data_IF_607297715658
#
_entry.id   IF_607297715658
#
_cell.length_a   1.000
_cell.length_b   1.000
_cell.length_c   1.000
_cell.angle_alpha   90.00
_cell.angle_beta   90.00
_cell.angle_gamma   90.00
#
_symmetry.space_group_name_H-M   'P 1'
#
loop_
_entity.id
_entity.type
_entity.pdbx_description
1 polymer ?
#
# COMPACT_ATOMS: atom_id res chain seq x y z
N UNK A 1 -48.12 -1.08 -33.89
CA UNK A 1 -47.43 -0.30 -33.10
C UNK A 1 -45.68 -0.35 -33.19
N UNK A 2 -46.16 1.01 -33.60
CA UNK A 2 -44.94 1.54 -33.91
C UNK A 2 -44.03 1.91 -32.45
N UNK A 3 -42.88 1.21 -31.82
CA UNK A 3 -42.23 1.32 -30.47
C UNK A 3 -41.45 2.05 -31.10
N UNK A 4 -40.98 3.56 -30.44
CA UNK A 4 -39.82 4.32 -30.90
C UNK A 4 -38.44 3.94 -30.28
N UNK A 5 -37.65 4.31 -31.33
CA UNK A 5 -36.24 4.22 -30.81
C UNK A 5 -35.69 3.76 -29.60
N UNK A 6 -36.33 5.06 -29.08
CA UNK A 6 -35.75 5.47 -27.75
C UNK A 6 -36.35 4.40 -26.02
N UNK A 7 -37.10 3.87 -26.53
CA UNK A 7 -37.63 3.10 -25.84
C UNK A 7 -37.35 1.55 -25.80
N UNK A 8 -36.51 1.50 -27.05
CA UNK A 8 -35.95 -0.01 -27.18
C UNK A 8 -34.34 0.42 -26.68
N UNK A 9 -33.84 1.38 -26.40
CA UNK A 9 -32.71 1.83 -26.28
C UNK A 9 -33.25 1.37 -24.41
N UNK A 10 -34.11 2.15 -23.94
CA UNK A 10 -34.30 1.98 -22.74
C UNK A 10 -34.24 0.24 -21.67
N UNK A 11 -34.90 -0.28 -22.65
CA UNK A 11 -34.98 -1.75 -22.59
C UNK A 11 -34.48 -2.52 -22.47
N UNK A 12 -32.74 -2.13 -23.11
CA UNK A 12 -31.08 -2.80 -23.19
C UNK A 12 -30.34 -2.41 -22.32
N UNK A 13 -30.40 -1.10 -21.61
CA UNK A 13 -29.86 -0.47 -20.28
C UNK A 13 -28.77 -1.02 -19.97
N UNK A 14 -28.07 -1.54 -19.19
CA UNK A 14 -26.08 -1.52 -18.99
C UNK A 14 -26.11 -2.76 -20.61
N UNK A 15 -26.11 -3.37 -20.95
CA UNK A 15 -26.38 -3.85 -22.16
C UNK A 15 -26.02 -3.46 -23.30
N UNK A 16 -26.29 -2.54 -23.92
CA UNK A 16 -26.25 -0.81 -24.59
C UNK A 16 -24.87 -0.71 -24.61
N UNK A 17 -23.93 -0.35 -23.47
CA UNK A 17 -23.26 0.26 -22.84
C UNK A 17 -22.52 -0.95 -23.34
N UNK A 18 -22.39 -2.30 -22.74
CA UNK A 18 -21.25 -3.14 -22.70
C UNK A 18 -21.25 -3.50 -24.75
N UNK A 19 -22.06 -3.65 -25.56
CA UNK A 19 -22.15 -3.31 -27.11
C UNK A 19 -21.41 -2.20 -27.48
N UNK A 20 -21.41 -1.06 -27.24
CA UNK A 20 -21.02 -0.10 -27.24
C UNK A 20 -19.44 0.33 -26.90
N UNK A 21 -18.99 0.21 -26.17
CA UNK A 21 -17.48 -0.52 -25.44
C UNK A 21 -17.07 -1.68 -26.10
N UNK A 22 -17.56 -2.57 -26.57
CA UNK A 22 -17.28 -3.92 -27.34
C UNK A 22 -17.23 -3.31 -28.29
N UNK A 23 -17.53 -2.65 -29.46
CA UNK A 23 -17.13 -2.01 -30.80
C UNK A 23 -16.40 -1.40 -30.87
N UNK A 24 -16.15 -0.22 -29.91
CA UNK A 24 -14.99 0.69 -29.66
C UNK A 24 -13.75 -0.42 -29.77
N UNK A 25 -13.45 -1.38 -28.22
CA UNK A 25 -12.65 -2.18 -28.32
C UNK A 25 -12.06 -3.07 -29.84
N UNK A 26 -12.98 -4.21 -30.43
CA UNK A 26 -12.85 -4.76 -31.43
C UNK A 26 -12.60 -3.90 -32.91
N UNK A 27 -12.67 -2.45 -32.94
CA UNK A 27 -12.16 -1.86 -33.97
C UNK A 27 -10.95 -1.67 -33.71
N UNK A 28 -10.27 -1.29 -32.92
CA UNK A 28 -8.83 -1.14 -32.34
C UNK A 28 -8.41 -2.60 -32.29
N UNK A 29 -8.56 -3.27 -31.97
CA UNK A 29 -7.89 -4.77 -31.60
C UNK A 29 -7.80 -5.30 -33.54
N UNK A 30 -8.96 -4.98 -33.92
CA UNK A 30 -8.97 -5.13 -35.87
C UNK A 30 -7.79 -4.54 -36.13
N UNK A 31 -7.54 -3.53 -36.06
CA UNK A 31 -6.73 -2.49 -36.74
C UNK A 31 -5.35 -2.82 -35.99
N UNK A 32 -5.34 -3.01 -34.98
CA UNK A 32 -3.99 -3.59 -34.59
C UNK A 32 -3.54 -5.23 -34.75
N UNK A 33 -4.48 -5.90 -35.14
CA UNK A 33 -4.27 -7.29 -35.70
C UNK A 33 -3.94 -7.28 -37.38
N UNK A 34 -4.77 -6.34 -37.91
CA UNK A 34 -4.20 -6.19 -39.40
C UNK A 34 -2.76 -5.64 -40.29
N UNK A 35 -2.28 -5.24 -39.28
CA UNK A 35 -1.09 -3.88 -39.26
C UNK A 35 -0.13 -5.52 -39.38
N UNK A 36 1.15 -4.49 -40.44
CA UNK A 36 2.36 -5.53 -40.71
C UNK A 36 3.31 -5.41 -39.35
N UNK A 37 3.24 -4.87 -38.30
CA UNK A 37 4.21 -4.96 -37.41
C UNK A 37 3.27 -5.42 -35.85
N UNK A 38 1.48 -6.16 -36.58
CA UNK A 38 0.70 -6.41 -34.90
C UNK A 38 1.09 -6.89 -33.94
N UNK A 39 2.36 -7.43 -33.55
CA UNK A 39 3.06 -8.35 -32.61
C UNK A 39 3.20 -7.15 -31.09
N UNK A 40 3.81 -6.41 -32.35
CA UNK A 40 4.47 -4.89 -31.72
C UNK A 40 3.31 -3.95 -31.14
N UNK A 41 2.34 -3.59 -32.38
CA UNK A 41 1.08 -2.74 -31.53
C UNK A 41 0.42 -4.14 -30.97
N UNK A 42 0.57 -4.73 -30.66
CA UNK A 42 -0.66 -5.69 -29.54
C UNK A 42 -0.10 -5.81 -27.87
N UNK A 43 1.16 -5.73 -28.21
CA UNK A 43 2.03 -6.32 -27.02
C UNK A 43 2.13 -4.44 -26.28
N UNK A 44 1.88 -2.84 -27.29
CA UNK A 44 1.95 -1.72 -26.75
C UNK A 44 0.30 -1.81 -25.68
N UNK A 45 -0.64 -2.01 -26.30
CA UNK A 45 -1.94 -2.30 -25.64
C UNK A 45 -2.39 -3.83 -25.21
N UNK A 46 -1.44 -4.44 -24.62
CA UNK A 46 -1.40 -5.67 -24.05
C UNK A 46 -3.13 -6.29 -23.33
N UNK A 47 -3.32 -4.91 -22.60
CA UNK A 47 -4.62 -4.82 -21.78
C UNK A 47 -6.00 -5.04 -22.27
N UNK A 48 -5.52 -4.09 -24.02
CA UNK A 48 -6.94 -4.51 -24.41
C UNK A 48 -7.11 -5.65 -25.21
N UNK A 49 -6.26 -6.58 -25.38
CA UNK A 49 -6.13 -7.77 -25.77
C UNK A 49 -6.91 -8.48 -24.70
N UNK A 50 -6.57 -8.60 -23.91
CA UNK A 50 -6.44 -9.59 -22.68
C UNK A 50 -8.39 -9.21 -22.05
N UNK A 51 -8.07 -7.73 -21.98
CA UNK A 51 -10.25 -7.06 -22.01
C UNK A 51 -11.08 -7.72 -22.85
N UNK A 52 -10.72 -7.74 -24.06
CA UNK A 52 -11.53 -8.40 -25.43
C UNK A 52 -11.70 -9.77 -24.64
N UNK A 53 -10.62 -10.09 -24.53
CA UNK A 53 -10.64 -11.91 -24.44
C UNK A 53 -11.85 -11.98 -22.79
N UNK A 54 -11.78 -11.62 -21.70
CA UNK A 54 -12.42 -12.05 -20.98
C UNK A 54 -13.85 -11.94 -20.67
N UNK A 55 -14.01 -10.29 -21.56
CA UNK A 55 -15.14 -9.87 -21.59
C UNK A 55 -16.33 -11.19 -22.95
N UNK A 56 -15.14 -11.31 -23.99
CA UNK A 56 -16.09 -12.20 -24.63
C UNK A 56 -17.35 -13.03 -24.36
N UNK A 57 -16.98 -14.08 -23.81
CA UNK A 57 -18.10 -14.46 -23.27
C UNK A 57 -19.83 -14.14 -22.85
N UNK A 58 -19.51 -12.82 -22.37
CA UNK A 58 -20.66 -12.28 -21.61
C UNK A 58 -21.25 -11.37 -23.10
N UNK A 59 -20.12 -10.95 -23.83
CA UNK A 59 -20.65 -10.28 -25.07
C UNK A 59 -21.50 -11.40 -26.60
N UNK A 60 -20.92 -12.72 -26.10
CA UNK A 60 -21.87 -13.57 -27.12
C UNK A 60 -22.52 -13.97 -26.23
N UNK A 61 -23.08 -14.31 -25.32
CA UNK A 61 -24.10 -14.93 -24.53
C UNK A 61 -25.07 -12.99 -24.98
N UNK A 62 -24.52 -12.27 -24.35
CA UNK A 62 -25.49 -10.83 -24.90
C UNK A 62 -26.43 -11.11 -26.32
N UNK A 63 -25.27 -11.07 -27.13
CA UNK A 63 -25.68 -10.91 -28.48
C UNK A 63 -26.52 -12.08 -28.71
N UNK A 64 -26.61 -13.18 -28.55
CA UNK A 64 -27.51 -14.50 -28.98
C UNK A 64 -28.60 -14.42 -28.18
N UNK A 65 -28.34 -13.90 -26.66
CA UNK A 65 -30.05 -13.34 -25.51
C UNK A 65 -30.70 -12.08 -26.83
N UNK A 66 -29.62 -11.20 -27.75
CA UNK A 66 -30.27 -10.08 -28.13
C UNK A 66 -31.11 -10.50 -29.41
N UNK A 67 -30.65 -11.77 -30.30
CA UNK A 67 -31.10 -12.38 -31.60
C UNK A 67 -32.18 -12.88 -31.30
N UNK A 68 -32.61 -14.00 -30.10
CA UNK A 68 -33.71 -14.56 -29.51
C UNK A 68 -34.96 -13.42 -29.48
N UNK A 69 -34.36 -12.42 -28.67
CA UNK A 69 -35.67 -11.95 -28.12
C UNK A 69 -35.69 -10.52 -29.86
N UNK A 70 -35.26 -10.25 -30.39
CA UNK A 70 -35.35 -9.48 -31.78
C UNK A 70 -36.45 -10.10 -32.52
N UNK A 71 -36.14 -12.00 -32.95
CA UNK A 71 -36.38 -12.63 -33.46
C UNK A 71 -38.05 -12.77 -32.82
N UNK A 72 -38.15 -12.86 -31.22
CA UNK A 72 -39.17 -13.46 -30.67
C UNK A 72 -40.25 -12.10 -31.06
N UNK A 73 -39.88 -10.52 -31.31
CA UNK A 73 -40.33 -9.30 -30.68
C UNK A 73 -40.60 -9.02 -32.23
N UNK A 74 -40.17 -9.54 -33.15
CA UNK A 74 -40.48 -8.72 -34.46
C UNK A 74 -39.83 -7.42 -34.55
N UNK A 75 -38.49 -7.10 -34.15
CA UNK A 75 -37.77 -5.40 -33.98
C UNK A 75 -37.89 -5.82 -35.45
N UNK A 76 -37.85 -4.15 -35.52
CA UNK A 76 -37.54 -3.99 -37.46
C UNK A 76 -36.08 -3.82 -37.55
N UNK A 77 -35.82 -4.38 -38.46
CA UNK A 77 -34.25 -4.54 -39.05
C UNK A 77 -33.32 -2.76 -39.39
N UNK A 78 -34.10 -2.34 -39.07
CA UNK A 78 -33.50 -0.83 -39.11
C UNK A 78 -33.67 0.05 -38.01
N UNK A 79 -34.06 -0.36 -36.73
CA UNK A 79 -33.74 -0.02 -35.66
C UNK A 79 -32.46 -0.27 -34.70
N UNK A 80 -31.95 0.95 -33.99
CA UNK A 80 -30.50 0.78 -33.58
C UNK A 80 -29.89 0.05 -33.09
N UNK A 81 -30.72 -0.52 -31.78
CA UNK A 81 -30.47 -1.68 -31.28
C UNK A 81 -30.27 -2.82 -32.26
N UNK A 82 -30.47 -3.25 -33.20
CA UNK A 82 -30.39 -4.21 -34.42
C UNK A 82 -29.07 -3.93 -35.74
N UNK A 83 -29.12 -2.42 -35.39
CA UNK A 83 -27.74 -2.67 -36.55
C UNK A 83 -26.27 -2.40 -35.37
N UNK A 84 -26.35 -1.92 -34.01
CA UNK A 84 -25.51 -1.79 -33.25
C UNK A 84 -24.99 -3.28 -33.35
N UNK A 85 -26.04 -4.25 -32.98
CA UNK A 85 -25.81 -5.96 -32.85
C UNK A 85 -24.82 -6.06 -34.34
N UNK A 86 -25.60 -6.12 -35.07
CA UNK A 86 -25.00 -6.44 -36.32
C UNK A 86 -23.71 -6.05 -36.92
N UNK A 87 -23.40 -4.75 -36.38
CA UNK A 87 -21.96 -4.03 -36.34
C UNK A 87 -20.81 -4.88 -35.56
N UNK A 88 -21.39 -5.00 -34.64
CA UNK A 88 -20.36 -5.82 -33.00
C UNK A 88 -20.22 -7.44 -33.50
N UNK A 89 -21.50 -8.26 -34.27
CA UNK A 89 -21.00 -8.92 -35.27
C UNK A 89 -20.18 -8.83 -35.80
N UNK A 90 -20.14 -8.09 -36.63
CA UNK A 90 -19.03 -8.00 -37.74
C UNK A 90 -17.94 -7.97 -37.71
N UNK A 91 -17.97 -7.14 -36.53
CA UNK A 91 -16.92 -6.73 -35.99
C UNK A 91 -15.65 -7.84 -35.45
N UNK A 92 -16.75 -8.80 -34.53
CA UNK A 92 -15.89 -9.95 -34.00
C UNK A 92 -15.66 -10.97 -34.72
N UNK A 93 -16.46 -11.24 -35.99
CA UNK A 93 -16.25 -12.26 -37.35
C UNK A 93 -14.76 -11.69 -38.10
N UNK A 94 -14.75 -10.43 -37.89
CA UNK A 94 -13.75 -9.77 -38.89
C UNK A 94 -12.06 -9.81 -37.70
N UNK A 95 -12.14 -9.54 -36.44
CA UNK A 95 -11.38 -9.82 -35.19
C UNK A 95 -11.10 -11.02 -35.45
N UNK A 96 -11.72 -11.77 -35.00
CA UNK A 96 -11.67 -13.66 -35.27
C UNK A 96 -11.05 -14.18 -36.53
N UNK A 97 -11.77 -13.11 -37.64
CA UNK A 97 -10.58 -14.27 -39.12
C UNK A 97 -8.80 -13.18 -38.78
N UNK A 98 -8.87 -12.23 -38.32
CA UNK A 98 -7.18 -11.67 -37.88
C UNK A 98 -6.39 -12.40 -37.03
N UNK A 99 -7.40 -12.76 -36.02
CA UNK A 99 -6.59 -13.69 -35.42
C UNK A 99 -6.50 -14.73 -35.84
N UNK A 100 -7.54 -15.67 -35.92
CA UNK A 100 -7.15 -17.02 -37.06
C UNK A 100 -5.87 -17.02 -37.91
N UNK A 101 -6.05 -16.13 -38.45
CA UNK A 101 -5.15 -15.82 -39.37
C UNK A 101 -3.62 -15.32 -38.97
N UNK A 102 -3.27 -15.26 -37.55
CA UNK A 102 -1.84 -15.06 -36.85
C UNK A 102 -1.48 -16.41 -36.36
N UNK A 103 -2.39 -17.14 -35.80
CA UNK A 103 -2.55 -18.49 -34.80
C UNK A 103 -1.98 -19.69 -35.91
N UNK A 104 -1.46 -20.51 -35.88
CA UNK A 104 -0.12 -21.74 -36.18
C UNK A 104 -1.86 -22.93 -36.81
N UNK A 105 -1.96 -23.33 -37.55
CA UNK A 105 -3.38 -23.86 -38.23
C UNK A 105 -3.77 -25.63 -37.05
N UNK A 106 -2.45 -25.93 -36.62
CA UNK A 106 -2.27 -26.99 -35.90
C UNK A 106 -3.24 -26.35 -34.64
N UNK A 107 -3.11 -25.38 -34.12
CA UNK A 107 -3.79 -24.73 -32.83
C UNK A 107 -4.91 -23.52 -32.89
N UNK A 108 -5.58 -23.72 -33.80
CA UNK A 108 -7.02 -22.77 -34.04
C UNK A 108 -7.96 -23.02 -33.12
N UNK A 109 -8.34 -22.40 -31.96
CA UNK A 109 -9.30 -22.64 -30.99
C UNK A 109 -10.78 -22.74 -31.61
N UNK A 110 -11.89 -23.13 -31.22
CA UNK A 110 -13.23 -22.89 -31.83
C UNK A 110 -13.95 -21.71 -31.29
N UNK A 111 -13.64 -21.13 -29.97
CA UNK A 111 -13.70 -19.67 -29.85
C UNK A 111 -13.09 -18.04 -30.07
N UNK A 112 -13.74 -17.07 -30.05
CA UNK A 112 -12.68 -15.57 -30.10
C UNK A 112 -11.64 -15.77 -29.09
N UNK A 113 -12.41 -15.98 -27.94
CA UNK A 113 -11.54 -15.81 -26.25
C UNK A 113 -11.02 -16.60 -26.31
N UNK A 114 -10.71 -17.67 -26.41
CA UNK A 114 -9.31 -18.72 -26.63
C UNK A 114 -8.50 -18.42 -27.92
N UNK A 115 -9.16 -17.85 -28.80
CA UNK A 115 -7.80 -17.24 -29.81
C UNK A 115 -7.65 -16.22 -29.18
N UNK A 116 -7.59 -15.38 -28.69
CA UNK A 116 -6.94 -14.03 -28.09
C UNK A 116 -6.16 -14.35 -27.08
N UNK A 117 -6.34 -15.29 -26.30
CA UNK A 117 -5.75 -16.00 -25.47
C UNK A 117 -4.36 -16.31 -25.75
N UNK A 118 -4.66 -17.42 -26.50
CA UNK A 118 -3.07 -17.81 -27.37
C UNK A 118 -2.82 -17.18 -28.67
N UNK A 119 -3.03 -16.10 -28.49
CA UNK A 119 -2.68 -14.86 -29.14
C UNK A 119 -1.68 -14.43 -28.42
N UNK A 120 -1.94 -13.87 -26.77
CA UNK A 120 -1.43 -13.16 -25.82
C UNK A 120 0.05 -14.52 -25.58
N UNK A 121 -0.31 -16.12 -25.51
CA UNK A 121 0.84 -16.44 -25.67
C UNK A 121 1.95 -16.46 -27.08
N UNK A 122 1.49 -16.62 -27.99
CA UNK A 122 2.32 -16.38 -29.30
C UNK A 122 3.10 -15.11 -29.28
N UNK A 123 1.76 -13.62 -28.51
CA UNK A 123 3.14 -11.95 -28.65
C UNK A 123 3.73 -12.20 -27.46
N UNK A 124 3.23 -13.33 -26.63
CA UNK A 124 4.75 -13.24 -25.46
C UNK A 124 5.64 -14.11 -25.65
N UNK A 125 5.46 -15.35 -26.31
CA UNK A 125 6.48 -16.05 -27.03
C UNK A 125 7.02 -15.67 -28.03
N UNK A 126 6.80 -14.76 -28.53
CA UNK A 126 7.49 -14.18 -30.17
C UNK A 126 8.27 -13.47 -29.84
N UNK A 127 8.61 -12.66 -28.36
CA UNK A 127 9.03 -11.96 -28.38
C UNK A 127 8.83 -10.53 -29.19
N UNK A 128 9.94 -9.30 -29.59
CA UNK A 128 10.37 -9.04 -29.73
C UNK A 128 11.87 -9.77 -30.76
N UNK A 129 11.85 -9.66 -32.13
CA UNK A 129 13.20 -10.52 -32.81
C UNK A 129 14.19 -9.66 -31.93
N UNK A 130 14.08 -8.83 -31.21
CA UNK A 130 14.85 -7.86 -30.60
C UNK A 130 14.69 -8.35 -29.08
N UNK A 131 13.92 -8.65 -28.52
CA UNK A 131 13.89 -9.13 -27.17
C UNK A 131 14.14 -10.46 -27.02
N UNK A 132 14.08 -11.53 -27.86
CA UNK A 132 14.81 -12.83 -27.72
C UNK A 132 16.00 -12.61 -27.41
N UNK A 133 16.92 -11.75 -28.48
CA UNK A 133 18.35 -11.77 -28.45
C UNK A 133 18.73 -10.78 -27.31
N UNK A 134 17.76 -9.92 -26.68
CA UNK A 134 18.11 -8.87 -25.33
C UNK A 134 17.93 -9.82 -23.99
N UNK A 135 17.18 -10.70 -24.45
CA UNK A 135 16.64 -11.61 -23.26
C UNK A 135 17.59 -13.01 -23.23
N UNK A 136 18.10 -13.32 -24.17
CA UNK A 136 19.46 -14.55 -24.24
C UNK A 136 20.39 -13.88 -23.77
N UNK A 137 20.35 -12.57 -23.71
CA UNK A 137 22.02 -11.85 -23.64
C UNK A 137 21.73 -10.94 -21.90
N UNK A 138 20.74 -11.21 -21.27
CA UNK A 138 20.12 -11.03 -20.19
C UNK A 138 20.49 -12.25 -19.09
N UNK A 139 20.60 -13.36 -19.86
CA UNK A 139 20.72 -14.67 -19.71
C UNK A 139 22.22 -14.87 -19.75
N UNK A 140 23.09 -14.47 -20.78
CA UNK A 140 24.74 -14.56 -20.46
C UNK A 140 24.93 -13.49 -19.76
N UNK A 141 24.64 -12.10 -19.37
CA UNK A 141 25.14 -11.22 -18.35
C UNK A 141 24.67 -11.69 -17.00
N UNK A 142 23.76 -12.08 -16.51
CA UNK A 142 22.84 -12.63 -15.67
C UNK A 142 23.18 -14.09 -15.24
N UNK A 143 24.33 -14.10 -15.05
CA UNK A 143 23.97 -16.20 -15.14
C UNK A 143 23.76 -16.16 -13.49
N UNK A 144 22.90 -17.80 -13.07
CA UNK A 144 22.28 -17.69 -12.01
C UNK A 144 22.84 -17.89 -11.01
N UNK A 145 24.26 -18.35 -10.64
CA UNK A 145 25.16 -18.34 -9.79
C UNK A 145 25.76 -17.47 -9.46
N UNK A 146 25.43 -15.94 -9.61
CA UNK A 146 26.09 -14.96 -9.44
C UNK A 146 25.99 -14.55 -7.60
N UNK A 147 26.71 -14.91 -6.90
CA UNK A 147 26.84 -14.15 -5.44
C UNK A 147 25.93 -13.32 -5.31
N UNK A 148 25.80 -11.74 -5.36
CA UNK A 148 24.70 -11.04 -5.77
C UNK A 148 23.58 -11.22 -6.17
N UNK A 149 23.48 -12.06 -6.66
CA UNK A 149 22.04 -12.62 -7.49
C UNK A 149 21.57 -13.62 -6.58
N UNK A 150 21.86 -13.98 -5.71
CA UNK A 150 21.84 -15.11 -4.30
C UNK A 150 21.67 -14.33 -3.00
N UNK A 151 22.30 -13.45 -2.86
CA UNK A 151 22.15 -12.29 -2.03
C UNK A 151 20.48 -11.69 -2.32
N UNK A 152 20.12 -11.03 -3.15
CA UNK A 152 19.38 -10.23 -3.80
C UNK A 152 18.21 -11.33 -3.70
N UNK A 153 18.01 -12.47 -4.19
CA UNK A 153 16.89 -13.87 -4.02
C UNK A 153 16.50 -14.23 -2.43
N UNK A 154 17.43 -14.09 -1.87
CA UNK A 154 17.42 -13.99 -0.41
C UNK A 154 17.11 -13.00 0.86
N UNK A 155 17.37 -12.20 0.24
CA UNK A 155 16.49 -10.86 0.77
C UNK A 155 14.78 -10.58 0.01
N UNK A 156 14.66 -10.98 -0.95
CA UNK A 156 13.33 -11.15 -1.48
C UNK A 156 12.65 -12.35 -1.08
N UNK A 157 12.99 -13.22 -0.59
CA UNK A 157 12.44 -14.20 0.50
C UNK A 157 11.70 -13.64 1.17
N UNK A 158 12.48 -12.76 2.18
CA UNK A 158 11.69 -12.32 2.81
C UNK A 158 10.73 -11.50 2.90
N UNK A 159 11.40 -10.35 2.24
CA UNK A 159 10.39 -9.51 1.63
C UNK A 159 8.93 -10.23 0.77
N UNK A 160 9.09 -11.25 0.69
CA UNK A 160 7.68 -11.79 -0.18
C UNK A 160 7.24 -12.84 1.16
N UNK A 161 7.68 -12.98 1.83
CA UNK A 161 7.27 -13.92 3.12
C UNK A 161 6.36 -12.73 4.58
N UNK A 162 7.02 -11.79 3.74
CA UNK A 162 6.21 -10.88 5.32
C UNK A 162 4.90 -9.94 4.58
N UNK A 163 5.39 -9.44 2.68
CA UNK A 163 4.43 -8.32 2.55
C UNK A 163 3.33 -9.60 1.46
N UNK A 164 3.67 -10.58 1.10
CA UNK A 164 2.45 -11.20 0.32
C UNK A 164 1.36 -11.52 1.43
N UNK A 165 1.72 -11.37 2.08
CA UNK A 165 0.39 -11.27 3.31
C UNK A 165 -0.73 -9.84 3.10
N UNK A 166 -1.64 -10.16 3.03
CA UNK A 166 -2.40 -9.21 3.46
C UNK A 166 -2.38 -8.33 4.60
N UNK A 167 -2.25 -6.78 4.10
CA UNK A 167 -1.62 -5.93 5.82
C UNK A 167 -3.10 -5.73 6.72
N UNK A 168 -3.58 -6.22 7.71
CA UNK A 168 -4.59 -6.17 8.75
C UNK A 168 -4.56 -4.50 8.99
N UNK A 169 -5.65 -3.92 9.01
CA UNK A 169 -5.75 -2.54 9.28
C UNK A 169 -5.58 -1.91 10.66
N UNK A 170 -4.35 -1.08 10.51
CA UNK A 170 -3.94 -0.54 11.88
C UNK A 170 -3.26 -1.80 13.20
N UNK A 171 -2.38 -2.39 12.68
CA UNK A 171 -1.88 -3.37 12.75
C UNK A 171 -0.28 -3.56 12.48
N UNK A 172 1.07 -3.81 12.42
CA UNK A 172 1.85 -3.70 12.02
C UNK A 172 2.19 -5.16 10.95
N UNK A 173 2.32 -5.01 10.15
CA UNK A 173 1.84 -6.12 8.84
C UNK A 173 3.44 -6.69 9.57
N UNK A 174 3.98 -6.77 10.28
CA UNK A 174 5.19 -7.87 10.30
C UNK A 174 5.50 -7.48 12.26
N UNK A 175 5.91 -9.07 12.67
CA UNK A 175 6.83 -9.43 14.31
C UNK A 175 7.41 -8.46 14.54
N UNK A 176 8.08 -9.01 15.66
CA UNK A 176 9.72 -8.22 15.79
C UNK A 176 10.70 -9.30 15.40
N UNK A 177 10.39 -10.73 15.51
CA UNK A 177 11.40 -11.61 14.53
C UNK A 177 11.23 -11.13 12.99
N UNK A 178 10.19 -10.70 12.34
CA UNK A 178 10.42 -10.95 11.29
C UNK A 178 10.90 -9.17 10.78
N UNK A 179 10.70 -7.90 11.68
CA UNK A 179 11.60 -6.93 11.60
C UNK A 179 12.93 -6.89 11.48
N UNK A 180 13.14 -7.77 12.53
CA UNK A 180 15.07 -8.01 12.89
C UNK A 180 15.60 -8.68 11.34
N UNK A 181 14.48 -9.58 10.80
CA UNK A 181 14.80 -10.31 9.27
C UNK A 181 15.16 -9.10 8.23
N UNK A 182 14.20 -8.07 8.41
CA UNK A 182 13.84 -7.08 7.41
C UNK A 182 14.80 -6.28 7.34
N UNK A 183 15.42 -5.59 8.89
CA UNK A 183 16.79 -5.20 9.11
C UNK A 183 17.72 -5.54 8.31
N UNK A 184 18.05 -6.74 8.56
CA UNK A 184 19.01 -7.40 7.74
C UNK A 184 18.97 -7.55 6.11
N UNK A 185 17.86 -7.79 5.50
CA UNK A 185 17.65 -8.44 4.67
C UNK A 185 17.68 -6.86 3.54
N UNK A 186 17.29 -5.28 4.49
CA UNK A 186 17.35 -4.40 3.29
C UNK A 186 18.51 -3.71 2.75
N UNK A 187 19.33 -3.31 3.86
CA UNK A 187 20.59 -3.04 3.20
C UNK A 187 21.57 -4.10 2.68
N UNK A 188 21.12 -5.52 2.54
CA UNK A 188 21.67 -6.76 1.59
C UNK A 188 20.62 -6.57 0.32
N UNK A 189 19.85 -6.25 0.16
CA UNK A 189 18.82 -6.43 -1.09
C UNK A 189 19.76 -5.10 -1.57
N UNK A 190 19.16 -3.72 -1.25
CA UNK A 190 20.37 -2.81 -2.06
C UNK A 190 21.58 -3.07 -2.51
N UNK A 191 22.26 -3.37 -1.35
CA UNK A 191 23.54 -3.56 -2.40
C UNK A 191 23.80 -4.06 -3.31
N UNK A 192 23.07 -5.66 -3.14
CA UNK A 192 23.36 -6.54 -3.99
C UNK A 192 22.22 -6.11 -5.54
N UNK A 193 21.23 -5.49 -5.72
CA UNK A 193 20.36 -5.34 -6.36
C UNK A 193 21.23 -3.80 -7.35
N UNK A 194 22.14 -3.07 -6.28
CA UNK A 194 22.71 -1.74 -6.89
C UNK A 194 24.10 -2.45 -7.79
N UNK A 195 24.64 -3.52 -7.23
CA UNK A 195 26.06 -4.50 -7.94
C UNK A 195 25.29 -4.99 -8.57
N UNK A 196 24.23 -5.57 -8.90
CA UNK A 196 23.80 -6.19 -10.36
C UNK A 196 23.52 -5.05 -11.64
N UNK A 197 22.24 -4.20 -11.02
CA UNK A 197 22.64 -3.08 -12.20
C UNK A 197 23.64 -2.38 -12.75
N UNK A 198 24.46 -2.37 -11.79
CA UNK A 198 26.14 -1.62 -12.20
C UNK A 198 26.81 -2.93 -13.07
N UNK A 199 26.79 -4.10 -12.85
CA UNK A 199 27.07 -5.39 -13.77
C UNK A 199 26.44 -5.28 -15.06
N UNK A 200 25.17 -4.95 -14.99
CA UNK A 200 24.16 -4.70 -16.03
C UNK A 200 24.72 -3.27 -17.40
N UNK A 201 25.15 -2.13 -16.58
CA UNK A 201 25.65 -1.37 -16.90
C UNK A 201 27.15 -1.49 -17.65
N UNK A 202 28.36 -2.30 -17.02
CA UNK A 202 29.15 -2.20 -17.42
C UNK A 202 29.10 -3.30 -18.85
N UNK A 203 28.85 -4.06 -19.05
CA UNK A 203 28.78 -5.21 -19.74
C UNK A 203 27.32 -5.18 -21.28
N UNK A 204 26.64 -4.21 -20.52
CA UNK A 204 25.53 -3.59 -21.81
C UNK A 204 25.78 -2.39 -21.95
N UNK A 205 26.40 -2.14 -23.06
CA UNK A 205 27.23 -0.44 -23.65
C UNK A 205 26.32 -0.17 -24.26
N UNK A 206 25.02 -0.79 -24.76
CA UNK A 206 24.25 0.03 -25.20
C UNK A 206 22.99 0.33 -24.58
N UNK A 207 23.23 0.24 -23.19
CA UNK A 207 21.80 0.39 -22.13
C UNK A 207 20.32 -0.59 -22.65
N UNK A 208 20.85 -1.11 -23.30
CA UNK A 208 19.21 -1.98 -23.95
C UNK A 208 18.90 -2.94 -23.15
N UNK A 209 19.43 -4.12 -22.21
CA UNK A 209 19.14 -4.64 -21.71
C UNK A 209 18.94 -4.52 -19.92
N UNK A 210 19.48 -3.65 -19.64
CA UNK A 210 19.02 -2.56 -18.54
C UNK A 210 17.88 -2.11 -18.23
N UNK A 211 17.42 -1.35 -19.55
CA UNK A 211 16.11 -0.64 -19.94
C UNK A 211 14.88 -1.12 -19.79
N UNK A 212 15.23 -2.50 -20.69
CA UNK A 212 14.51 -3.90 -20.63
C UNK A 212 14.29 -4.42 -19.72
N UNK A 213 14.97 -4.38 -18.88
CA UNK A 213 14.46 -5.23 -17.29
C UNK A 213 14.39 -4.37 -16.80
N UNK A 214 14.28 -2.81 -16.43
CA UNK A 214 14.09 -1.76 -15.63
C UNK A 214 12.63 -1.82 -16.03
N UNK A 215 11.88 -1.82 -17.05
CA UNK A 215 10.89 -1.52 -17.78
C UNK A 215 9.62 -3.06 -17.06
N UNK A 216 10.56 -3.86 -16.90
CA UNK A 216 9.74 -5.79 -16.35
C UNK A 216 9.49 -5.39 -14.82
N UNK A 217 10.46 -4.38 -14.28
CA UNK A 217 10.31 -4.70 -12.49
C UNK A 217 9.14 -4.90 -11.44
N UNK A 218 8.26 -4.16 -12.28
CA UNK A 218 6.73 -3.88 -11.77
C UNK A 218 5.94 -4.85 -11.86
N UNK A 219 6.47 -5.72 -12.93
CA UNK A 219 5.47 -6.80 -12.88
C UNK A 219 5.55 -7.72 -12.28
N UNK A 220 4.21 -8.13 -11.24
CA UNK A 220 4.00 -9.34 -10.13
C UNK A 220 4.88 -9.97 -11.10
N UNK A 221 5.64 -11.17 -10.38
CA UNK A 221 6.30 -12.29 -10.54
C UNK A 221 5.35 -13.55 -10.34
N UNK A 222 4.35 -14.13 -11.60
CA UNK A 222 3.87 -15.05 -11.68
C UNK A 222 3.80 -16.67 -11.52
N UNK A 223 4.86 -16.68 -11.79
CA UNK A 223 5.98 -18.35 -11.82
C UNK A 223 6.91 -18.02 -11.24
N UNK A 224 7.64 -19.11 -10.17
CA UNK A 224 8.52 -18.92 -9.70
C UNK A 224 10.09 -19.16 -10.95
N UNK A 225 11.12 -18.49 -10.47
CA UNK A 225 11.80 -17.74 -11.29
C UNK A 225 13.14 -18.96 -11.92
N UNK A 226 12.97 -19.17 -13.18
CA UNK A 226 13.46 -20.09 -13.86
C UNK A 226 15.44 -19.65 -14.79
N UNK A 227 15.51 -18.31 -14.56
CA UNK A 227 16.68 -17.25 -15.06
C UNK A 227 17.22 -16.66 -14.07
N UNK A 228 18.39 -16.31 -14.52
CA UNK A 228 19.25 -15.18 -13.83
C UNK A 228 18.38 -13.92 -13.84
N UNK A 229 17.69 -13.54 -15.22
CA UNK A 229 17.11 -12.50 -15.57
C UNK A 229 16.03 -12.26 -14.58
N UNK A 230 15.18 -13.30 -14.47
CA UNK A 230 13.90 -13.46 -13.50
C UNK A 230 14.10 -13.59 -12.32
N UNK A 231 15.24 -13.96 -11.82
CA UNK A 231 15.36 -13.67 -10.28
C UNK A 231 15.63 -12.11 -10.06
N UNK A 232 16.56 -11.57 -10.68
CA UNK A 232 16.91 -9.90 -10.71
C UNK A 232 15.36 -9.51 -10.72
N UNK A 233 14.42 -9.95 -11.91
CA UNK A 233 13.10 -9.43 -11.50
C UNK A 233 12.38 -9.28 -10.50
N UNK A 234 12.32 -10.51 -9.80
CA UNK A 234 11.67 -11.17 -8.60
C UNK A 234 12.26 -10.23 -7.53
N UNK A 235 13.63 -10.05 -7.33
CA UNK A 235 14.41 -9.77 -6.14
C UNK A 235 13.97 -7.93 -6.54
N UNK A 236 14.30 -7.25 -7.48
CA UNK A 236 13.56 -5.95 -7.47
C UNK A 236 12.11 -5.88 -7.42
N UNK A 237 11.14 -6.55 -8.28
CA UNK A 237 9.92 -6.02 -7.25
C UNK A 237 9.47 -6.11 -5.80
N UNK A 238 10.57 -7.52 -5.30
CA UNK A 238 9.66 -7.80 -3.71
C UNK A 238 9.96 -6.32 -2.95
N UNK A 239 11.85 -6.07 -3.15
CA UNK A 239 12.35 -5.20 -2.63
C UNK A 239 11.44 -3.29 -2.98
N UNK A 240 10.49 -3.47 -4.22
CA UNK A 240 9.76 -1.98 -4.51
C UNK A 240 8.38 -2.46 -3.80
N UNK A 241 8.35 -3.17 -3.35
CA UNK A 241 6.74 -3.57 -2.70
C UNK A 241 6.79 -3.56 -1.19
N UNK A 242 8.31 -4.02 -1.04
CA UNK A 242 8.57 -3.62 0.69
C UNK A 242 8.73 -2.21 1.24
N UNK A 243 9.50 -1.83 0.14
CA UNK A 243 10.07 -0.22 0.56
C UNK A 243 8.68 0.53 0.82
N UNK A 244 7.71 0.20 -0.57
CA UNK A 244 6.78 0.95 -0.38
C UNK A 244 5.35 0.98 0.56
N UNK A 245 5.14 -0.42 1.24
CA UNK A 245 4.42 -0.70 2.39
C UNK A 245 5.53 -0.28 3.51
N UNK A 246 6.83 -0.18 3.70
CA UNK A 246 7.61 0.17 4.77
C UNK A 246 7.33 1.47 4.69
N UNK A 247 7.35 2.41 4.03
CA UNK A 247 7.04 3.85 3.80
C UNK A 247 5.79 4.54 3.95
N UNK A 248 4.66 3.54 3.88
CA UNK A 248 3.17 3.80 4.20
C UNK A 248 3.19 3.40 5.61
N UNK A 249 3.62 2.11 6.29
CA UNK A 249 3.88 2.29 7.90
C UNK A 249 4.52 2.94 8.54
N UNK A 250 5.58 4.10 8.48
CA UNK A 250 6.05 4.61 8.76
C UNK A 250 5.79 5.94 8.79
N UNK A 251 5.30 6.45 7.77
CA UNK A 251 3.96 7.56 7.70
C UNK A 251 3.29 7.80 8.53
N UNK A 252 2.53 6.91 8.24
CA UNK A 252 1.11 5.91 9.35
C UNK A 252 1.90 6.19 10.84
N UNK A 253 2.78 5.76 11.15
CA UNK A 253 3.36 5.45 12.55
C UNK A 253 4.55 6.89 13.32
N UNK A 254 4.64 7.77 12.27
CA UNK A 254 5.81 8.83 12.65
C UNK A 254 5.42 9.79 11.83
N UNK A 255 4.18 10.45 11.75
CA UNK A 255 4.08 11.82 11.25
C UNK A 255 4.00 12.42 12.48
N UNK A 256 4.99 14.00 12.29
CA UNK A 256 5.03 14.76 10.96
C UNK A 256 6.85 14.18 10.68
N UNK A 257 7.13 13.23 11.37
CA UNK A 257 8.93 13.33 11.10
C UNK A 257 9.20 12.08 9.94
N UNK A 258 9.91 12.44 9.21
CA UNK A 258 9.68 11.58 7.83
C UNK A 258 11.60 10.84 7.99
N UNK A 259 11.64 9.64 8.41
CA UNK A 259 12.60 9.18 8.46
C UNK A 259 13.41 8.63 7.04
N UNK A 260 14.66 8.85 6.91
CA UNK A 260 15.44 8.73 5.64
C UNK A 260 15.74 7.43 5.54
N UNK A 261 16.03 6.73 4.17
CA UNK A 261 16.16 5.94 3.85
C UNK A 261 17.06 4.41 4.63
N UNK A 262 18.53 5.32 5.12
CA UNK A 262 19.49 4.44 6.33
C UNK A 262 18.59 4.59 7.86
N UNK A 263 17.68 5.17 8.06
CA UNK A 263 17.00 5.25 9.14
C UNK A 263 15.85 3.90 9.26
N UNK A 264 15.74 3.81 8.21
CA UNK A 264 14.63 2.77 8.46
C UNK A 264 14.49 1.41 8.93
N UNK A 265 15.72 1.01 8.49
CA UNK A 265 16.04 -0.63 9.22
C UNK A 265 15.63 -0.32 11.05
N UNK A 266 16.74 0.40 11.47
CA UNK A 266 16.70 0.84 12.95
C UNK A 266 15.18 0.55 13.41
N UNK A 267 14.04 1.75 12.95
CA UNK A 267 13.11 1.82 13.29
C UNK A 267 12.43 0.57 13.26
N UNK A 268 12.28 -0.63 12.34
CA UNK A 268 11.44 -1.29 12.33
C UNK A 268 11.43 -2.24 13.22
N UNK A 269 12.52 -2.67 13.90
CA UNK A 269 12.66 -3.21 15.06
C UNK A 269 11.96 -2.89 16.32
N UNK A 270 12.45 -1.24 16.17
CA UNK A 270 11.93 -0.44 17.94
C UNK A 270 10.51 -0.80 17.56
N UNK A 271 9.99 -0.30 16.07
CA UNK A 271 8.43 0.34 16.31
C UNK A 271 7.57 -1.38 16.71
N UNK A 272 8.16 -2.51 15.95
CA UNK A 272 7.32 -3.90 16.02
C UNK A 272 7.84 -4.24 17.71
N UNK A 273 8.42 -3.70 18.44
CA UNK A 273 8.82 -3.89 20.27
C UNK A 273 8.07 -3.18 20.69
N UNK A 274 7.80 -1.68 20.29
CA UNK A 274 7.29 -0.85 21.20
C UNK A 274 5.82 -1.24 20.86
N UNK A 275 4.88 -1.49 19.58
CA UNK A 275 3.93 -1.91 19.31
C UNK A 275 2.77 -3.07 20.33
N UNK A 276 4.31 -4.39 20.07
CA UNK A 276 4.14 -5.75 20.93
C UNK A 276 3.89 -5.28 22.25
N UNK A 277 4.78 -4.61 23.15
CA UNK A 277 4.82 -4.09 24.56
C UNK A 277 3.14 -3.21 24.94
N UNK A 278 2.77 -2.48 23.93
CA UNK A 278 1.88 -1.61 23.91
C UNK A 278 0.58 -2.49 24.52
N UNK A 279 0.46 -3.66 22.72
CA UNK A 279 -0.68 -4.33 23.02
C UNK A 279 -0.64 -5.41 24.15
N UNK A 280 0.42 -5.91 24.50
CA UNK A 280 0.47 -7.00 25.97
C UNK A 280 0.05 -5.89 27.37
N UNK A 281 0.36 -4.80 27.34
CA UNK A 281 -0.11 -3.83 28.16
C UNK A 281 -1.67 -3.76 28.24
N UNK A 282 -1.79 -3.76 27.14
CA UNK A 282 -4.08 -3.90 26.72
C UNK A 282 -4.69 -5.13 27.35
N UNK A 283 -3.91 -6.22 26.94
CA UNK A 283 -4.49 -7.25 27.09
C UNK A 283 -4.28 -7.71 28.68
N UNK A 284 -3.37 -7.39 29.47
CA UNK A 284 -3.35 -7.75 30.70
C UNK A 284 -4.14 -7.28 31.66
N UNK A 285 -4.54 -5.72 31.37
CA UNK A 285 -5.73 -5.36 31.66
C UNK A 285 -7.36 -6.08 31.54
N UNK A 286 -7.32 -6.90 30.91
CA UNK A 286 -8.22 -7.45 30.48
C UNK A 286 -8.43 -9.02 30.64
N UNK A 287 -7.23 -9.39 31.84
CA UNK A 287 -7.71 -10.70 32.36
C UNK A 287 -7.54 -10.90 33.96
N UNK A 288 -9.18 -10.83 34.31
CA UNK A 288 -9.58 -11.54 35.25
C UNK A 288 -11.46 -11.32 35.42
N UNK A 289 -11.92 -12.63 35.05
CA UNK A 289 -13.01 -12.86 35.44
C UNK A 289 -13.05 -14.21 35.84
N UNK A 290 -13.08 -14.35 37.25
CA UNK A 290 -13.62 -15.84 38.10
C UNK A 290 -12.31 -15.86 38.84
N UNK A 291 -11.36 -15.18 39.75
CA UNK A 291 -10.32 -15.50 41.16
C UNK A 291 -11.61 -15.47 42.10
N UNK A 292 -11.74 -16.67 43.07
CA UNK A 292 -12.35 -16.32 44.42
C UNK A 292 -12.02 -15.23 45.26
N UNK A 293 -12.99 -14.86 46.30
CA UNK A 293 -13.20 -13.88 48.04
C UNK A 293 -12.26 -14.88 48.26
N UNK A 294 -11.01 -13.15 49.16
CA UNK A 294 -10.42 -13.71 49.91
C UNK A 294 -11.62 -13.28 51.31
N UNK A 295 -12.52 -14.26 52.46
CA UNK A 295 -12.77 -14.27 53.12
C UNK A 295 -12.55 -12.98 54.28
N UNK A 296 -13.44 -12.26 54.50
CA UNK A 296 -13.42 -11.17 55.41
C UNK A 296 -12.88 -11.75 57.29
N UNK A 297 -12.18 -10.95 57.76
CA UNK A 297 -12.48 -10.85 59.14
C UNK A 297 -13.26 -9.51 59.59
N UNK A 298 -13.87 -9.47 60.92
CA UNK A 298 -14.79 -8.71 61.55
C UNK A 298 -13.92 -7.64 61.91
N UNK A 299 -14.89 -6.11 62.03
CA UNK A 299 -14.27 -5.02 62.65
C UNK A 299 -15.65 -5.08 63.77
N UNK A 300 -14.72 -4.35 65.07
CA UNK A 300 -15.57 -3.49 65.45
C UNK A 300 -14.94 -2.03 65.63
N UNK A 301 -15.42 -0.78 65.90
CA UNK A 301 -14.58 0.37 66.62
C UNK A 301 -15.28 1.39 66.13
N UNK A 302 -16.16 2.35 66.43
CA UNK A 302 -16.81 3.75 66.65
C UNK A 302 -15.93 4.60 66.86
N UNK A 303 -15.88 5.69 66.60
CA UNK A 303 -16.22 6.92 67.02
C UNK A 303 -15.95 7.99 66.08
N UNK A 304 -16.56 9.16 66.12
CA UNK A 304 -16.24 10.39 65.02
C UNK A 304 -16.05 11.69 65.51
N UNK A 305 -15.09 12.95 64.89
CA UNK A 305 -15.21 14.04 65.19
C UNK A 305 -14.97 14.98 63.91
N UNK A 306 -16.26 15.34 63.36
CA UNK A 306 -16.42 16.81 63.94
C UNK A 306 -15.65 17.76 62.69
N UNK A 307 -16.69 18.94 61.63
CA UNK A 307 -16.32 20.30 61.55
C UNK A 307 -15.48 20.75 60.72
N UNK A 308 -15.62 21.23 59.73
CA UNK A 308 -15.12 22.68 58.97
C UNK A 308 -15.14 22.99 57.50
N UNK A 309 -16.16 23.87 58.12
CA UNK A 309 -16.58 25.13 56.79
C UNK A 309 -15.90 25.13 55.25
N UNK A 310 -17.05 25.77 54.53
CA UNK A 310 -17.09 26.63 53.94
C UNK A 310 -15.77 27.39 52.92
N UNK A 311 -15.99 27.61 51.44
CA UNK A 311 -15.39 28.92 51.05
C UNK A 311 -15.02 28.47 49.55
N UNK A 312 -15.68 28.45 48.69
CA UNK A 312 -15.89 29.29 46.99
C UNK A 312 -14.61 30.00 46.53
N UNK A 313 -15.10 29.97 45.37
CA UNK A 313 -14.58 30.83 43.71
C UNK A 313 -13.26 31.10 43.65
N UNK A 314 -12.23 30.51 43.23
CA UNK A 314 -11.56 31.39 42.52
C UNK A 314 -10.34 30.67 41.79
N UNK A 315 -10.82 30.52 40.13
CA UNK A 315 -10.28 29.82 39.50
C UNK A 315 -9.67 31.51 38.42
N UNK A 316 -8.54 32.10 38.45
CA UNK A 316 -7.82 33.06 38.17
C UNK A 316 -6.23 32.87 38.12
N UNK A 317 -5.24 32.90 37.01
CA UNK A 317 -3.72 34.01 36.65
C UNK A 317 -3.54 32.83 37.09
N UNK A 318 -2.73 32.19 35.62
CA UNK A 318 -1.00 32.06 35.96
C UNK A 318 -0.51 33.57 35.24
N UNK A 319 0.51 33.98 36.31
CA UNK A 319 1.48 34.96 35.72
C UNK A 319 2.68 34.47 35.26
N UNK A 320 2.87 34.86 33.91
CA UNK A 320 4.57 35.03 33.28
C UNK A 320 5.05 35.44 34.41
N UNK A 321 6.58 35.04 34.28
CA UNK A 321 7.77 35.79 34.77
C UNK A 321 7.87 36.05 35.50
N UNK A 322 9.41 35.28 36.47
CA UNK A 322 10.68 36.24 36.18
C UNK A 322 11.85 34.80 37.67
N UNK A 323 12.80 34.61 36.57
CA UNK A 323 13.87 34.42 37.61
C UNK A 323 14.06 34.43 38.75
N UNK A 324 14.27 32.93 39.39
CA UNK A 324 14.88 33.18 41.03
C UNK A 324 15.27 31.44 41.12
N UNK A 325 16.59 31.32 41.35
CA UNK A 325 17.06 29.97 41.41
C UNK A 325 16.72 29.00 42.71
N UNK A 326 15.51 28.10 42.64
CA UNK A 326 15.71 26.57 43.50
C UNK A 326 15.42 25.37 42.82
N UNK A 327 16.45 24.44 43.10
CA UNK A 327 16.34 22.91 42.85
C UNK A 327 15.45 22.08 43.71
N UNK A 328 14.47 21.37 42.99
CA UNK A 328 13.82 20.30 44.02
C UNK A 328 14.04 19.07 43.79
N UNK A 329 15.23 19.08 44.65
CA UNK A 329 15.24 17.64 45.31
C UNK A 329 13.69 17.33 46.05
N UNK A 330 13.03 16.23 45.41
CA UNK A 330 12.07 15.13 46.44
C UNK A 330 11.45 14.56 45.21
N UNK A 331 12.60 13.63 44.91
CA UNK A 331 11.35 11.86 44.94
C UNK A 331 10.58 11.33 45.94
N UNK A 332 9.30 11.28 46.20
CA UNK A 332 8.54 10.83 46.74
C UNK A 332 8.15 9.88 45.56
N UNK A 333 8.71 7.97 46.01
CA UNK A 333 8.47 7.11 45.19
C UNK A 333 6.98 6.81 45.51
N UNK A 334 6.90 6.91 43.55
CA UNK A 334 5.63 5.74 43.39
C UNK A 334 6.26 4.76 42.15
N UNK A 335 6.06 3.44 42.51
CA UNK A 335 6.19 2.39 42.13
C UNK A 335 6.85 2.44 40.56
N UNK A 336 8.19 1.72 40.76
CA UNK A 336 9.01 1.40 39.70
C UNK A 336 8.43 0.07 38.67
N UNK A 337 7.33 -0.08 38.46
CA UNK A 337 6.56 -1.06 37.75
C UNK A 337 5.77 -0.83 36.65
N UNK A 338 5.79 0.57 36.36
CA UNK A 338 5.59 1.44 34.87
C UNK A 338 6.51 0.48 33.74
N UNK A 339 6.02 -0.24 33.46
CA UNK A 339 6.49 -1.05 32.07
C UNK A 339 7.47 -0.35 31.08
N UNK A 340 8.48 -0.31 31.45
CA UNK A 340 9.96 0.24 30.45
C UNK A 340 9.35 0.19 29.31
N UNK A 341 8.87 1.21 28.20
CA UNK A 341 8.94 1.13 27.03
C UNK A 341 9.81 0.90 26.07
N UNK A 342 9.64 0.68 25.32
CA UNK A 342 10.84 0.11 24.18
C UNK A 342 11.29 1.18 23.46
N UNK A 343 12.66 2.03 24.39
CA UNK A 343 13.64 3.36 24.30
C UNK A 343 14.27 3.03 22.89
N UNK A 344 14.19 3.95 21.62
CA UNK A 344 14.88 4.08 20.91
C UNK A 344 16.67 4.70 21.21
N UNK A 345 17.38 3.74 21.16
CA UNK A 345 18.65 4.11 21.04
C UNK A 345 18.66 4.63 20.06
N UNK A 346 20.24 5.57 19.97
CA UNK A 346 20.98 5.98 19.01
C UNK A 346 21.98 4.74 18.70
N UNK A 347 22.13 5.10 16.86
CA UNK A 347 22.75 4.00 16.52
C UNK A 347 23.78 4.84 15.31
N UNK A 348 24.37 4.34 14.38
CA UNK A 348 25.29 5.10 13.29
C UNK A 348 24.24 5.98 12.51
N UNK A 349 23.16 5.60 12.39
CA UNK A 349 21.67 6.51 10.98
C UNK A 349 21.72 7.12 11.71
N UNK A 350 21.55 7.38 13.09
CA UNK A 350 21.04 8.91 13.37
C UNK A 350 21.44 9.07 14.92
N UNK A 351 21.82 10.03 15.48
CA UNK A 351 22.27 10.95 16.63
C UNK A 351 20.94 10.89 18.06
N UNK A 352 21.08 11.07 19.03
CA UNK A 352 20.63 11.09 20.44
C UNK A 352 19.46 11.61 19.83
N UNK A 353 19.50 13.08 19.29
CA UNK A 353 18.60 13.55 19.52
C UNK A 353 17.27 13.26 18.39
N UNK A 354 17.77 12.82 17.34
CA UNK A 354 16.82 12.49 16.10
C UNK A 354 16.32 11.20 16.97
N UNK A 355 16.71 10.06 17.70
CA UNK A 355 16.02 9.26 17.97
C UNK A 355 15.26 9.92 19.19
N UNK A 356 15.11 10.50 20.19
CA UNK A 356 14.02 11.22 21.12
C UNK A 356 13.36 11.86 19.86
N UNK A 357 13.35 12.48 18.62
CA UNK A 357 12.50 12.91 18.07
C UNK A 357 11.13 11.93 17.28
N UNK A 358 11.84 10.89 17.11
CA UNK A 358 11.16 9.60 16.46
C UNK A 358 10.04 9.39 17.48
N UNK A 359 10.90 8.81 18.66
CA UNK A 359 9.65 9.05 20.13
C UNK A 359 8.66 9.70 20.26
N UNK A 360 8.81 10.67 20.39
CA UNK A 360 8.15 11.99 20.15
C UNK A 360 6.83 12.39 19.46
N UNK A 361 7.34 11.74 18.44
CA UNK A 361 6.36 11.88 16.96
C UNK A 361 5.39 10.37 17.30
N UNK A 362 6.03 9.36 17.58
CA UNK A 362 5.75 7.69 17.75
C UNK A 362 4.57 7.98 18.64
N UNK A 363 4.62 8.91 20.08
CA UNK A 363 3.76 9.19 20.93
C UNK A 363 2.94 10.19 21.11
N UNK A 364 3.00 11.36 19.98
CA UNK A 364 2.03 12.13 19.36
C UNK A 364 0.92 10.77 18.45
N UNK A 365 1.40 10.30 17.48
CA UNK A 365 0.61 9.68 16.69
C UNK A 365 -0.14 8.14 17.34
N UNK A 366 0.25 8.20 18.48
CA UNK A 366 -0.56 6.91 19.33
C UNK A 366 -1.77 7.59 20.08
N UNK A 367 -1.30 9.06 20.48
CA UNK A 367 -2.54 10.00 21.40
C UNK A 367 -3.37 10.37 20.29
N UNK A 368 -3.14 10.40 19.26
CA UNK A 368 -3.97 11.04 18.17
C UNK A 368 -4.93 10.00 17.33
N UNK A 369 -5.03 9.12 17.51
CA UNK A 369 -5.01 7.58 17.28
C UNK A 369 -6.45 7.08 18.11
N UNK A 370 -5.66 6.71 19.28
CA UNK A 370 -6.90 5.68 20.21
C UNK A 370 -7.65 7.29 21.10
N UNK A 371 -8.77 7.47 21.16
CA UNK A 371 -9.30 7.73 22.08
C UNK A 371 -9.44 6.78 23.15
N UNK A 372 -8.51 7.15 24.38
CA UNK A 372 -8.84 6.21 25.39
C UNK A 372 -9.99 5.81 26.13
N UNK A 373 -9.99 4.21 25.91
CA UNK A 373 -11.09 3.81 26.73
C UNK A 373 -10.29 3.15 27.85
N UNK A 374 -11.36 3.48 29.27
CA UNK A 374 -10.65 3.10 30.11
C UNK A 374 -9.55 3.91 31.21
N UNK A 375 -8.85 3.42 32.40
CA UNK A 375 -8.43 4.47 33.02
C UNK A 375 -6.86 5.02 32.42
N UNK A 376 -6.79 5.41 31.61
CA UNK A 376 -6.02 6.63 30.81
C UNK A 376 -5.10 7.72 31.61
N UNK A 377 -4.26 7.16 32.03
CA UNK A 377 -3.00 7.88 33.00
C UNK A 377 -2.74 8.80 31.67
N UNK A 378 -3.21 10.50 31.87
CA UNK A 378 -3.20 11.38 30.95
C UNK A 378 -1.60 12.28 31.73
N UNK A 379 -1.41 12.19 33.24
CA UNK A 379 0.00 12.26 33.27
C UNK A 379 1.03 11.40 32.99
N UNK A 380 0.82 9.77 32.67
CA UNK A 380 1.79 9.48 32.47
C UNK A 380 2.02 9.35 30.86
N UNK A 381 1.21 9.97 30.35
CA UNK A 381 1.17 10.64 28.86
C UNK A 381 1.69 11.63 28.55
N UNK A 382 1.42 12.53 29.26
CA UNK A 382 2.36 13.90 29.49
C UNK A 382 3.80 13.66 29.86
N UNK A 383 4.17 12.55 30.99
CA UNK A 383 5.57 12.39 31.16
C UNK A 383 6.43 11.93 30.10
N UNK A 384 5.66 11.17 29.43
CA UNK A 384 6.23 10.55 27.74
C UNK A 384 6.24 11.12 26.91
N UNK A 385 5.71 12.06 26.62
CA UNK A 385 5.72 13.02 25.73
C UNK A 385 6.92 14.31 26.19
N UNK A 386 7.05 14.48 26.87
CA UNK A 386 8.07 15.59 28.18
C UNK A 386 9.33 14.68 27.91
N UNK A 387 9.39 13.47 28.02
CA UNK A 387 11.07 12.56 28.30
C UNK A 387 11.51 12.87 27.02
N UNK A 388 10.63 12.24 25.70
CA UNK A 388 10.85 12.46 24.43
C UNK A 388 11.33 13.49 24.20
N UNK A 389 10.71 14.58 24.05
CA UNK A 389 10.90 16.26 23.66
C UNK A 389 12.13 16.90 24.79
N UNK A 390 12.51 16.35 25.70
CA UNK A 390 13.98 16.11 26.31
C UNK A 390 14.76 15.88 25.93
N UNK A 391 15.01 14.88 25.71
CA UNK A 391 15.72 14.06 24.26
C UNK A 391 16.26 14.31 22.73
N UNK A 392 14.92 15.60 22.39
CA UNK A 392 14.79 15.99 20.82
C UNK A 392 15.54 17.28 20.99
N UNK A 393 15.45 17.87 22.78
CA UNK A 393 15.93 19.10 22.74
C UNK A 393 17.06 20.05 21.98
N UNK A 394 18.24 18.91 21.23
CA UNK A 394 19.11 19.61 20.81
C UNK A 394 19.38 19.36 19.30
N UNK A 395 17.65 18.86 19.01
CA UNK A 395 17.57 18.67 17.39
C UNK A 395 17.24 20.61 16.77
N UNK A 396 17.55 20.13 15.80
CA UNK A 396 16.80 20.91 14.94
C UNK A 396 16.30 20.68 13.16
N UNK A 397 15.48 21.46 12.61
CA UNK A 397 15.25 21.22 11.24
C UNK A 397 14.01 21.18 10.94
N UNK A 398 13.37 21.13 9.82
CA UNK A 398 12.23 21.38 9.55
C UNK A 398 10.95 20.14 10.44
N UNK A 399 11.27 18.72 10.59
CA UNK A 399 11.29 17.92 11.48
C UNK A 399 11.00 18.36 12.31
N UNK A 400 11.35 19.13 13.02
CA UNK A 400 11.44 19.74 14.42
C UNK A 400 10.22 20.54 14.20
N UNK A 401 10.42 21.30 13.75
CA UNK A 401 9.13 22.73 13.57
C UNK A 401 7.64 21.98 12.61
N UNK A 402 7.59 21.10 12.06
CA UNK A 402 6.63 20.51 12.03
C UNK A 402 6.00 19.58 13.42
N UNK A 403 6.61 19.36 13.96
CA UNK A 403 6.58 18.20 15.14
C UNK A 403 5.35 19.46 16.07
N UNK A 404 6.65 20.55 16.32
CA UNK A 404 5.85 21.23 17.63
C UNK A 404 4.88 21.78 16.74
N UNK A 405 4.69 22.29 15.37
CA UNK A 405 3.20 22.93 15.37
C UNK A 405 2.50 21.90 15.21
N UNK A 406 2.62 20.55 15.04
CA UNK A 406 1.24 18.84 15.37
C UNK A 406 1.22 19.10 17.08
N UNK A 407 2.15 19.31 17.37
CA UNK A 407 1.97 19.12 19.11
C UNK A 407 1.09 20.92 19.95
N UNK A 408 1.10 21.61 19.10
CA UNK A 408 0.44 23.37 19.12
C UNK A 408 -1.12 22.68 19.13
N UNK A 409 -0.88 22.42 18.09
CA UNK A 409 -2.53 21.97 16.95
C UNK A 409 -3.16 20.50 18.11
N UNK A 410 -2.27 19.90 18.64
CA UNK A 410 -3.14 18.90 19.26
C UNK A 410 -3.80 19.32 20.71
N UNK A 411 -2.52 20.18 21.44
CA UNK A 411 -3.22 21.12 22.97
C UNK A 411 -4.09 21.53 22.49
N UNK A 412 -4.29 22.66 21.23
CA UNK A 412 -5.00 23.19 21.27
C UNK A 412 -6.11 22.67 20.72
N UNK A 413 -6.58 21.41 20.16
CA UNK A 413 -7.54 20.76 20.08
C UNK A 413 -8.05 20.17 21.13
N UNK A 414 -7.22 19.56 22.50
CA UNK A 414 -7.41 18.93 23.16
C UNK A 414 -8.11 19.81 24.30
N UNK A 415 -7.74 20.93 24.32
CA UNK A 415 -8.07 21.79 25.04
C UNK A 415 -9.38 22.54 24.79
N UNK A 416 -9.90 22.39 23.59
CA UNK A 416 -11.24 22.98 23.30
C UNK A 416 -12.97 21.48 23.39
N UNK A 417 -12.58 20.82 24.63
CA UNK A 417 -13.45 19.86 25.23
C UNK A 417 -14.67 18.82 24.34
N UNK A 418 -14.78 19.42 23.14
CA UNK A 418 -15.75 18.46 22.24
C UNK A 418 -15.33 17.94 20.85
N UNK A 419 -13.95 18.27 20.65
CA UNK A 419 -13.07 17.72 19.62
C UNK A 419 -13.38 16.18 19.43
N UNK A 420 -13.58 15.15 18.44
CA UNK A 420 -14.13 14.21 18.50
C UNK A 420 -12.55 14.02 17.77
N UNK A 421 -11.94 12.39 18.34
CA UNK A 421 -10.30 11.97 18.25
C UNK A 421 -10.32 11.62 16.35
N UNK A 422 -11.41 11.98 15.53
CA UNK A 422 -11.05 11.67 14.35
C UNK A 422 -10.75 13.01 13.64
N UNK A 423 -10.23 14.12 13.86
CA UNK A 423 -10.02 15.26 13.42
C UNK A 423 -8.29 14.91 12.79
N UNK A 424 -7.75 13.87 13.56
CA UNK A 424 -6.38 13.47 13.40
C UNK A 424 -6.61 12.18 12.49
N UNK A 425 -7.46 11.54 11.27
CA UNK A 425 -7.24 10.59 10.40
C UNK A 425 -6.39 11.11 8.98
N UNK A 426 -5.71 10.35 8.96
CA UNK A 426 -4.79 10.77 7.74
C UNK A 426 -5.77 10.71 6.09
N UNK A 427 -6.83 9.92 6.79
CA UNK A 427 -7.66 9.93 5.22
C UNK A 427 -8.79 11.69 4.82
N UNK A 428 -8.34 12.01 5.89
CA UNK A 428 -9.02 13.62 5.33
C UNK A 428 -8.34 14.60 5.18
N UNK A 429 -6.72 14.33 4.69
CA UNK A 429 -5.82 15.50 3.95
C UNK A 429 -5.53 15.19 2.80
N UNK A 430 -6.28 14.56 1.82
CA UNK A 430 -6.43 15.20 0.40
C UNK A 430 -7.24 15.71 0.28
N UNK A 431 -6.92 16.98 -0.03
CA UNK A 431 -7.43 18.02 -1.00
C UNK A 431 -8.32 17.34 -2.08
N UNK A 432 -9.61 18.01 -2.26
CA UNK A 432 -10.56 17.49 -3.21
C UNK A 432 -9.96 18.22 -4.42
N UNK A 433 -8.93 17.72 -5.19
CA UNK A 433 -9.13 18.11 -6.56
C UNK A 433 -10.39 18.05 -7.43
N UNK A 434 -11.02 18.99 -7.41
CA UNK A 434 -12.26 18.82 -8.20
C UNK A 434 -12.20 18.10 -9.74
N UNK A 435 -12.70 17.30 -9.58
CA UNK A 435 -12.90 16.06 -10.86
C UNK A 435 -12.70 14.57 -10.22
N UNK A 436 -13.90 14.01 -9.89
CA UNK A 436 -14.27 12.89 -9.36
C UNK A 436 -15.59 12.51 -8.87
N UNK A 437 -16.46 12.45 -9.53
CA UNK A 437 -17.24 11.61 -9.03
C UNK A 437 -17.23 10.26 -9.61
N UNK A 438 -17.53 9.39 -8.99
CA UNK A 438 -18.51 7.62 -8.99
C UNK A 438 -17.60 6.90 -7.76
N UNK A 439 -18.11 7.02 -6.13
CA UNK A 439 -17.65 6.19 -5.54
C UNK A 439 -17.56 4.94 -5.44
N UNK A 440 -16.55 4.15 -5.22
CA UNK A 440 -16.27 2.64 -4.63
C UNK A 440 -15.07 2.27 -4.05
N UNK A 441 -15.33 1.69 -2.36
CA UNK A 441 -14.33 0.84 -2.15
C UNK A 441 -12.95 1.58 -1.68
N UNK A 442 -12.61 2.08 -0.72
CA UNK A 442 -11.09 2.46 0.07
C UNK A 442 -10.99 0.54 0.82
N UNK A 443 -10.44 -0.20 -0.15
CA UNK A 443 -10.00 -1.48 0.52
C UNK A 443 -9.02 -1.53 -0.43
N UNK A 444 -7.59 -1.76 -0.27
CA UNK A 444 -6.18 -2.27 -0.78
C UNK A 444 -6.24 -1.48 -2.08
N UNK A 445 -5.46 -0.75 -1.39
CA UNK A 445 -4.21 0.10 -2.78
C UNK A 445 -3.64 -1.41 -3.49
N UNK A 446 -4.43 -1.72 -5.22
CA UNK A 446 -3.82 -2.82 -5.79
C UNK A 446 -1.67 -2.74 -5.91
N UNK A 447 -1.93 -4.13 -5.64
CA UNK A 447 -0.16 -4.19 -5.43
C UNK A 447 0.47 -3.37 -6.82
N UNK A 448 -0.17 -3.36 -7.87
CA UNK A 448 0.42 -2.63 -9.21
C UNK A 448 0.57 -0.69 -8.85
N UNK A 449 -0.57 -0.44 -8.12
CA UNK A 449 -0.45 0.97 -7.82
C UNK A 449 0.93 1.59 -7.03
N UNK A 450 0.85 0.61 -5.94
CA UNK A 450 1.97 0.74 -5.20
C UNK A 450 3.32 0.79 -5.41
N UNK A 451 3.76 -0.10 -6.36
CA UNK A 451 4.75 -0.47 -7.10
C UNK A 451 4.89 1.11 -8.03
N UNK A 452 3.92 1.71 -8.79
CA UNK A 452 4.03 3.02 -9.36
C UNK A 452 4.63 4.16 -8.32
N UNK A 453 3.90 4.27 -7.51
CA UNK A 453 4.26 5.25 -6.19
C UNK A 453 5.33 5.32 -5.44
N UNK A 454 6.02 3.77 -5.34
CA UNK A 454 7.07 3.55 -4.76
C UNK A 454 8.80 3.99 -5.66
N UNK A 455 7.78 4.24 -6.94
CA UNK A 455 8.94 4.43 -8.41
C UNK A 455 9.44 5.88 -8.37
N UNK A 456 7.54 6.51 -8.49
CA UNK A 456 7.89 7.90 -8.25
C UNK A 456 8.43 8.44 -7.29
N UNK A 457 8.44 7.94 -6.41
CA UNK A 457 9.53 8.58 -4.87
C UNK A 457 10.74 7.96 -4.85
N UNK A 458 11.26 6.86 -4.99
CA UNK A 458 12.86 6.99 -5.82
C UNK A 458 13.30 7.45 -7.07
N UNK A 459 12.59 8.10 -7.76
CA UNK A 459 12.88 9.55 -8.47
C UNK A 459 12.74 10.80 -8.38
N UNK A 460 12.27 10.97 -6.53
CA UNK A 460 12.25 12.71 -6.32
C UNK A 460 13.77 12.46 -5.69
N UNK A 461 14.23 11.53 -5.03
CA UNK A 461 15.67 11.20 -4.01
C UNK A 461 16.75 11.56 -5.14
N UNK A 462 17.11 11.67 -6.46
CA UNK A 462 18.52 12.12 -7.09
C UNK A 462 18.53 13.12 -7.41
#
# INVERSE_FOLDING_TARGET
MATHPDNLRARLEDRADLLEATRLRYRALRGMLASFFWKERVRAQFELLLEVARTQPEVDATLAALKRRAAAEGWPERAAPVKLMRQVERLRDAVARAAFKRLPEADRPATLGEALLKLEETVLEAGPLLGRRIWARAVELLPRNLPELRAACAAAEVFEHVFKRPAPQGVLPFTVAEAEALQRALPLAEAALAALWRRLEHFDTRGQVKGFLQARVSRAPQRAPRSGPELLLHAAFWRGVAWARLRAVLEARLEPVVPTDAEVPALLVWLATREERLGRSVRGLQVRPGGAAPSAPEAPGLQPSTEGRAGDDSWRGWPSGHAGVSRPEMLGGVGADGAEEARLSACEAFGEGRAGLFELAAQLASLSRERPVGTWNEETAWARLWNAAQRARREQGEDVERLRDTLRLFILLRGQGQTPARLFSPERARVPTADAGADAGLGGKDLPTLVHAARAAAWRGR
#
